data_IF_836986644152
#
_entry.id   IF_836986644152
#
_cell.length_a   1.000
_cell.length_b   1.000
_cell.length_c   1.000
_cell.angle_alpha   90.00
_cell.angle_beta   90.00
_cell.angle_gamma   90.00
#
_symmetry.space_group_name_H-M   'P 1'
#
loop_
_entity.id
_entity.type
_entity.pdbx_description
1 polymer ?
#
# COMPACT_ATOMS: atom_id res chain seq x y z
N UNK A 1 5.28 0.37 24.26
CA UNK A 1 6.66 0.55 24.77
C UNK A 1 6.00 0.10 26.12
N UNK A 2 7.61 -0.78 26.89
CA UNK A 2 7.07 -1.11 28.05
C UNK A 2 8.14 -0.98 29.38
N UNK A 3 8.78 -0.18 29.25
CA UNK A 3 9.35 0.95 29.85
C UNK A 3 10.22 2.05 29.72
N UNK A 4 9.80 3.27 29.82
CA UNK A 4 9.89 4.55 29.50
C UNK A 4 11.79 5.34 29.82
N UNK A 5 11.99 4.96 30.97
CA UNK A 5 13.01 5.08 31.22
C UNK A 5 14.22 4.66 30.37
N UNK A 6 14.08 3.56 30.29
CA UNK A 6 15.33 2.72 29.16
C UNK A 6 15.06 2.97 27.91
N UNK A 7 13.73 3.33 27.03
CA UNK A 7 13.56 3.67 26.00
C UNK A 7 14.12 5.49 25.82
N UNK A 8 13.98 6.09 26.72
CA UNK A 8 14.92 7.24 26.12
C UNK A 8 16.08 7.27 26.22
N UNK A 9 16.77 6.32 27.11
CA UNK A 9 18.01 6.19 27.01
C UNK A 9 18.16 5.51 25.89
N UNK A 10 17.46 5.14 25.57
CA UNK A 10 17.96 4.31 23.90
C UNK A 10 18.01 5.35 22.95
N UNK A 11 17.48 6.71 23.39
CA UNK A 11 16.82 7.46 21.89
C UNK A 11 15.35 7.23 21.57
N UNK A 12 14.03 6.38 21.96
CA UNK A 12 12.87 6.69 21.38
C UNK A 12 12.51 7.97 21.95
N UNK A 13 12.16 8.85 21.24
CA UNK A 13 11.76 10.15 21.68
C UNK A 13 10.13 10.31 21.60
N UNK A 14 9.17 9.62 21.14
CA UNK A 14 7.87 9.32 20.80
C UNK A 14 7.25 7.95 21.08
N UNK A 15 6.23 7.76 22.07
CA UNK A 15 5.45 6.52 21.91
C UNK A 15 4.15 6.77 20.74
N UNK A 16 4.11 5.99 20.58
CA UNK A 16 2.89 5.61 19.86
C UNK A 16 1.93 4.22 19.99
N UNK A 17 0.78 3.97 19.78
CA UNK A 17 -0.18 5.18 19.85
C UNK A 17 -0.12 6.22 20.86
N UNK A 18 -0.58 6.82 20.28
CA UNK A 18 -0.81 8.04 22.61
C UNK A 18 -2.00 7.37 23.00
N UNK A 19 -1.82 7.86 24.19
CA UNK A 19 -3.50 7.92 24.99
C UNK A 19 -3.49 7.01 25.65
N UNK A 20 -2.32 6.33 26.77
CA UNK A 20 -2.87 5.86 27.53
C UNK A 20 -2.23 5.76 28.91
N UNK A 21 -0.79 6.60 28.74
CA UNK A 21 -0.38 7.54 29.86
C UNK A 21 0.58 6.57 31.29
N UNK A 22 0.78 4.98 30.55
CA UNK A 22 0.77 3.74 31.58
C UNK A 22 1.97 3.86 32.40
N UNK A 23 3.10 4.52 31.66
CA UNK A 23 4.37 4.56 32.61
C UNK A 23 4.81 6.44 32.95
N UNK A 24 3.76 7.10 32.65
CA UNK A 24 4.31 8.53 32.78
C UNK A 24 4.79 8.98 34.58
N UNK A 25 3.60 8.18 35.26
CA UNK A 25 3.79 8.40 36.87
C UNK A 25 5.32 8.21 37.44
N UNK A 26 5.61 6.59 36.63
CA UNK A 26 6.99 5.70 36.66
C UNK A 26 8.47 6.70 35.99
N UNK A 27 8.20 7.43 34.94
CA UNK A 27 8.97 8.25 34.12
C UNK A 27 9.19 9.23 35.24
N UNK A 28 8.07 10.15 35.70
CA UNK A 28 8.66 11.20 36.64
C UNK A 28 9.08 11.23 37.80
N UNK A 29 8.72 9.74 38.45
CA UNK A 29 9.34 9.05 39.68
C UNK A 29 11.17 8.96 39.43
N UNK A 30 11.33 8.76 38.18
CA UNK A 30 12.55 8.15 37.79
C UNK A 30 13.37 9.55 37.08
N UNK A 31 12.81 10.21 37.54
CA UNK A 31 13.62 12.15 36.74
C UNK A 31 13.82 12.39 38.20
N UNK A 32 12.94 12.20 38.88
CA UNK A 32 13.05 13.49 40.76
C UNK A 32 13.74 12.12 41.88
N UNK A 33 13.75 11.42 41.22
CA UNK A 33 15.02 10.44 42.23
C UNK A 33 16.13 10.76 41.30
N UNK A 34 16.58 11.39 40.52
CA UNK A 34 17.79 11.34 39.80
C UNK A 34 18.29 10.05 39.07
N UNK A 35 17.35 9.29 38.55
CA UNK A 35 17.59 7.45 38.03
C UNK A 35 17.75 7.41 36.87
N UNK A 36 16.57 8.69 36.00
CA UNK A 36 16.67 9.36 34.90
C UNK A 36 17.72 10.91 35.03
N UNK A 37 18.25 11.05 34.48
CA UNK A 37 18.99 12.29 33.76
C UNK A 37 17.96 13.15 33.20
N UNK A 38 17.21 14.60 33.62
CA UNK A 38 15.96 15.21 33.06
C UNK A 38 16.79 15.76 31.94
N UNK A 39 18.00 16.20 31.42
CA UNK A 39 18.63 16.26 30.39
C UNK A 39 18.26 15.44 28.88
N UNK A 40 18.12 14.13 29.40
CA UNK A 40 17.96 13.22 28.40
C UNK A 40 16.16 13.08 28.08
N UNK A 41 15.52 13.22 28.53
CA UNK A 41 13.79 13.99 28.45
C UNK A 41 14.15 15.42 27.78
N UNK A 42 15.13 16.02 28.07
CA UNK A 42 14.94 17.84 27.14
C UNK A 42 15.22 17.39 25.87
N UNK A 43 16.83 17.00 25.67
CA UNK A 43 16.99 15.87 24.08
C UNK A 43 15.80 15.22 22.99
N UNK A 44 15.06 14.49 23.92
CA UNK A 44 13.53 14.17 23.12
C UNK A 44 13.17 15.58 22.93
N UNK A 45 12.35 16.00 23.72
CA UNK A 45 11.25 16.84 23.42
C UNK A 45 11.99 18.19 22.57
N UNK A 46 13.23 18.68 22.59
CA UNK A 46 13.95 19.81 21.29
C UNK A 46 14.01 18.67 19.98
N UNK A 47 13.87 17.23 20.01
CA UNK A 47 13.73 16.69 18.53
C UNK A 47 12.80 16.86 17.92
N UNK A 48 12.21 16.58 18.91
CA UNK A 48 10.03 16.53 18.86
C UNK A 48 9.70 18.08 18.61
N UNK A 49 10.22 18.92 19.34
CA UNK A 49 9.89 20.77 18.59
C UNK A 49 10.59 20.89 17.34
N UNK A 50 11.61 20.79 17.12
CA UNK A 50 12.55 21.08 16.28
C UNK A 50 12.16 19.77 14.60
N UNK A 51 11.61 18.40 14.65
CA UNK A 51 10.54 18.47 13.90
C UNK A 51 9.38 19.23 13.93
N UNK A 52 8.50 19.16 14.62
CA UNK A 52 7.22 19.99 14.66
C UNK A 52 7.57 21.56 13.96
N UNK A 53 8.74 22.50 14.23
CA UNK A 53 9.23 23.67 13.84
C UNK A 53 9.69 23.49 12.24
N UNK A 54 10.58 22.54 11.88
CA UNK A 54 10.57 22.05 10.53
C UNK A 54 9.43 22.03 9.75
N UNK A 55 8.13 21.29 10.33
CA UNK A 55 6.93 21.40 9.66
C UNK A 55 6.48 22.01 10.08
N UNK A 56 5.77 23.33 10.66
CA UNK A 56 5.04 24.31 11.57
C UNK A 56 5.18 25.29 9.96
N UNK A 57 5.72 25.53 9.38
CA UNK A 57 6.12 26.11 7.88
C UNK A 57 5.08 25.71 7.14
N UNK A 58 4.88 24.92 6.69
CA UNK A 58 3.70 23.58 6.59
C UNK A 58 2.46 23.67 7.18
N UNK A 59 2.05 24.44 8.61
CA UNK A 59 0.90 23.65 9.08
C UNK A 59 0.14 25.72 9.41
N UNK A 60 0.34 25.98 7.78
CA UNK A 60 -0.74 26.06 6.59
C UNK A 60 -1.62 25.23 6.20
N UNK A 61 -2.30 24.14 6.98
CA UNK A 61 -3.62 23.70 6.90
C UNK A 61 -4.06 24.88 6.79
N UNK A 62 -4.00 25.78 5.92
CA UNK A 62 -5.59 26.22 4.98
C UNK A 62 -6.41 25.33 4.31
N UNK A 63 -7.47 24.89 5.28
CA UNK A 63 -8.20 24.12 4.50
C UNK A 63 -8.24 23.56 3.50
N UNK A 64 -7.04 22.70 3.25
CA UNK A 64 -6.52 21.88 1.84
C UNK A 64 -7.08 22.56 0.65
N UNK A 65 -6.40 24.12 0.86
CA UNK A 65 -6.63 25.38 -0.67
C UNK A 65 -6.39 24.77 -1.84
N UNK A 66 -5.67 23.92 -2.17
CA UNK A 66 -5.45 23.65 -2.92
C UNK A 66 -6.66 22.21 -3.35
N UNK A 67 -6.96 22.26 -4.57
CA UNK A 67 -7.80 21.35 -5.37
C UNK A 67 -7.07 20.23 -5.34
N UNK A 68 -7.46 18.97 -5.07
CA UNK A 68 -6.84 17.96 -5.30
C UNK A 68 -7.18 17.33 -6.30
N UNK A 69 -6.44 17.09 -7.53
CA UNK A 69 -6.25 16.76 -9.14
C UNK A 69 -6.21 15.00 -8.83
N UNK A 70 -7.19 14.23 -8.34
CA UNK A 70 -7.28 12.88 -8.36
C UNK A 70 -7.16 12.30 -9.15
N UNK A 71 -7.32 12.80 -10.60
CA UNK A 71 -7.11 12.06 -11.80
C UNK A 71 -5.76 12.86 -12.32
N UNK A 72 -4.90 13.36 -11.89
CA UNK A 72 -3.58 13.55 -12.09
C UNK A 72 -2.60 12.59 -11.16
N UNK A 73 -3.30 12.55 -9.93
CA UNK A 73 -2.55 11.03 -9.14
C UNK A 73 -2.82 9.95 -9.68
N UNK A 74 -3.81 9.63 -10.12
CA UNK A 74 -4.34 8.07 -10.47
C UNK A 74 -3.48 7.85 -12.16
N UNK A 75 -3.15 8.93 -12.94
CA UNK A 75 -2.43 9.00 -13.92
C UNK A 75 -1.10 8.56 -13.77
N UNK A 76 -0.58 9.31 -12.45
CA UNK A 76 0.53 9.15 -12.30
C UNK A 76 0.62 7.80 -11.92
N UNK A 77 -0.34 7.34 -11.01
CA UNK A 77 -0.26 5.40 -10.28
C UNK A 77 -0.07 4.58 -11.25
N UNK A 78 -0.93 5.09 -12.61
CA UNK A 78 -0.64 3.99 -13.93
C UNK A 78 0.88 4.12 -14.22
N UNK A 79 1.44 5.39 -14.37
CA UNK A 79 2.65 5.10 -15.20
C UNK A 79 3.58 4.76 -13.48
N UNK A 80 3.76 4.69 -12.71
CA UNK A 80 4.67 4.15 -11.68
C UNK A 80 4.43 2.47 -11.92
N UNK A 81 2.57 2.13 -11.60
CA UNK A 81 2.55 0.74 -12.44
C UNK A 81 3.27 0.37 -13.44
N UNK A 82 3.10 0.90 -14.94
CA UNK A 82 3.44 0.62 -15.92
C UNK A 82 5.54 0.19 -16.01
N UNK A 83 5.65 1.09 -15.35
CA UNK A 83 7.26 0.93 -15.15
C UNK A 83 7.91 0.17 -13.76
N UNK A 84 6.89 -0.44 -13.06
CA UNK A 84 6.98 -1.40 -12.16
C UNK A 84 7.23 -2.88 -12.90
N UNK A 85 6.78 -2.99 -13.84
CA UNK A 85 6.62 -4.38 -14.52
C UNK A 85 7.68 -4.94 -14.83
N UNK A 86 8.24 -6.18 -14.53
CA UNK A 86 9.42 -6.46 -15.22
C UNK A 86 9.26 -8.32 -15.70
N UNK A 87 9.88 -7.97 -16.92
CA UNK A 87 9.34 -8.77 -18.27
C UNK A 87 10.32 -10.03 -17.59
N UNK A 88 10.46 -11.41 -17.14
CA UNK A 88 11.50 -12.35 -17.04
C UNK A 88 11.13 -13.33 -18.10
N UNK A 89 10.19 -13.51 -18.98
CA UNK A 89 10.56 -14.07 -19.73
C UNK A 89 9.73 -13.87 -21.35
N UNK A 90 10.37 -13.96 -22.53
CA UNK A 90 9.54 -13.64 -23.72
C UNK A 90 10.07 -14.51 -24.98
N UNK A 91 9.60 -15.69 -25.33
CA UNK A 91 10.31 -16.89 -25.67
C UNK A 91 9.69 -16.37 -27.19
N UNK A 92 9.72 -16.90 -28.08
CA UNK A 92 9.81 -15.98 -29.79
C UNK A 92 8.89 -15.07 -30.12
N UNK A 93 9.20 -14.02 -29.68
CA UNK A 93 8.90 -12.68 -29.94
C UNK A 93 7.12 -12.50 -29.76
N UNK A 94 6.59 -12.98 -28.37
CA UNK A 94 4.83 -13.84 -28.23
C UNK A 94 4.79 -12.05 -27.70
N UNK A 95 5.17 -11.56 -26.84
CA UNK A 95 5.04 -10.12 -26.63
C UNK A 95 6.05 -8.75 -27.17
N UNK A 96 5.46 -7.65 -27.59
CA UNK A 96 3.75 -7.94 -27.52
C UNK A 96 2.75 -8.44 -28.34
N UNK A 97 1.69 -8.51 -27.52
CA UNK A 97 0.90 -9.57 -28.38
C UNK A 97 0.16 -8.60 -29.72
N UNK A 98 0.48 -9.88 -30.83
CA UNK A 98 -0.26 -8.93 -32.35
C UNK A 98 -1.63 -8.28 -32.18
N UNK A 99 -2.12 -6.97 -32.75
CA UNK A 99 -3.36 -6.48 -32.63
C UNK A 99 -4.60 -7.31 -33.92
N UNK A 100 -3.79 -8.12 -34.84
CA UNK A 100 -4.92 -8.75 -35.60
C UNK A 100 -5.33 -10.47 -35.48
N UNK A 101 -6.49 -10.00 -35.79
CA UNK A 101 -6.95 -11.37 -35.56
C UNK A 101 -7.09 -12.75 -34.77
N UNK A 102 -6.91 -12.18 -33.60
CA UNK A 102 -6.56 -12.98 -31.86
C UNK A 102 -7.93 -12.96 -31.19
N UNK A 103 -8.12 -14.66 -31.20
CA UNK A 103 -8.94 -14.78 -30.38
C UNK A 103 -8.35 -14.44 -28.79
N UNK A 104 -8.83 -13.66 -27.90
CA UNK A 104 -8.31 -13.94 -26.39
C UNK A 104 -9.42 -14.66 -25.62
N UNK A 105 -8.17 -15.40 -24.75
CA UNK A 105 -8.87 -16.04 -23.34
C UNK A 105 -7.81 -15.32 -22.17
N UNK A 106 -8.79 -15.19 -21.31
CA UNK A 106 -8.39 -14.36 -20.28
C UNK A 106 -8.78 -15.77 -19.20
N UNK A 107 -7.51 -16.21 -18.52
CA UNK A 107 -7.76 -17.41 -17.13
C UNK A 107 -7.28 -16.95 -15.88
N UNK A 108 -7.68 -17.12 -15.00
CA UNK A 108 -6.93 -16.41 -14.09
C UNK A 108 -8.27 -15.61 -12.72
N UNK A 109 -8.59 -15.71 -11.55
CA UNK A 109 -9.54 -14.71 -11.03
C UNK A 109 -8.94 -13.49 -10.77
N UNK A 110 -7.53 -13.59 -10.97
CA UNK A 110 -6.69 -11.82 -10.49
C UNK A 110 -7.12 -11.23 -11.39
N UNK A 111 -7.26 -11.56 -12.64
CA UNK A 111 -7.70 -10.50 -14.23
C UNK A 111 -9.24 -9.81 -14.09
N UNK A 112 -10.20 -10.76 -13.04
CA UNK A 112 -11.19 -9.85 -12.62
C UNK A 112 -11.23 -8.95 -11.22
N UNK A 113 -10.67 -9.69 -10.17
CA UNK A 113 -10.00 -8.96 -8.70
C UNK A 113 -8.47 -8.35 -8.74
N UNK A 114 -8.20 -7.59 -9.22
CA UNK A 114 -6.60 -7.22 -9.51
C UNK A 114 -6.04 -7.37 -7.79
N UNK A 115 -5.08 -7.46 -7.71
CA UNK A 115 -4.50 -8.04 -6.49
C UNK A 115 -3.33 -6.95 -6.59
N UNK A 116 -3.17 -5.60 -6.12
CA UNK A 116 -2.45 -4.71 -6.59
C UNK A 116 -1.62 -4.02 -5.28
N UNK A 117 -2.09 -4.37 -3.95
CA UNK A 117 -1.31 -3.89 -2.95
C UNK A 117 -1.11 -5.24 -1.71
N UNK A 118 -0.47 -5.15 -0.88
CA UNK A 118 -0.61 -5.85 0.43
C UNK A 118 -1.75 -5.81 1.15
N UNK A 119 -1.69 -6.61 2.43
CA UNK A 119 -2.77 -6.33 3.61
C UNK A 119 -2.26 -5.33 4.88
N UNK A 120 -3.05 -5.41 5.73
CA UNK A 120 -2.75 -4.84 7.18
C UNK A 120 -2.98 -3.01 7.20
N UNK A 121 -1.66 -2.51 7.58
CA UNK A 121 -1.23 -0.85 8.17
C UNK A 121 -1.38 -0.18 6.61
N UNK A 122 -0.55 -1.08 5.72
CA UNK A 122 -0.79 -0.63 4.21
C UNK A 122 -1.88 -0.42 2.94
N UNK A 123 -3.21 -1.40 3.82
CA UNK A 123 -3.75 -1.22 3.18
C UNK A 123 -4.63 0.03 3.10
N UNK A 124 -4.94 0.68 1.20
CA UNK A 124 -5.33 2.12 0.84
C UNK A 124 -6.37 1.47 0.46
N UNK A 125 -7.85 2.36 -0.01
CA UNK A 125 -8.91 2.23 -0.76
C UNK A 125 -8.58 3.42 -1.91
N UNK A 126 -8.69 2.85 -2.96
CA UNK A 126 -8.02 3.63 -4.24
C UNK A 126 -9.35 4.45 -5.01
N UNK A 127 -9.25 5.23 -5.07
CA UNK A 127 -10.36 6.28 -5.56
C UNK A 127 -10.61 5.57 -6.88
N UNK A 128 -9.70 4.89 -7.78
CA UNK A 128 -10.28 4.58 -8.95
C UNK A 128 -9.15 2.48 -9.14
N UNK A 129 -9.98 1.72 -9.55
CA UNK A 129 -9.76 0.44 -9.61
C UNK A 129 -9.99 0.27 -10.95
N UNK A 130 -8.88 -0.48 -12.18
CA UNK A 130 -9.39 -1.19 -13.20
C UNK A 130 -8.95 -2.27 -13.23
N UNK A 131 -9.80 -3.30 -13.36
CA UNK A 131 -9.18 -4.65 -13.93
C UNK A 131 -8.34 -4.81 -15.42
N UNK A 132 -7.85 -6.00 -15.38
CA UNK A 132 -7.69 -6.28 -16.88
C UNK A 132 -8.97 -6.66 -17.80
N UNK A 133 -9.93 -7.31 -16.98
CA UNK A 133 -11.33 -6.95 -17.64
C UNK A 133 -11.92 -6.18 -18.18
N UNK A 134 -11.72 -5.04 -17.39
CA UNK A 134 -12.25 -3.82 -17.40
C UNK A 134 -11.94 -3.07 -18.68
N UNK A 135 -10.01 -2.79 -18.71
CA UNK A 135 -9.44 -2.41 -18.88
C UNK A 135 -9.32 -3.17 -20.67
N UNK A 136 -9.35 -4.53 -21.46
CA UNK A 136 -9.48 -4.81 -22.51
C UNK A 136 -11.03 -4.32 -22.59
N UNK A 137 -12.57 -4.51 -22.08
CA UNK A 137 -13.68 -3.78 -22.66
C UNK A 137 -13.73 -2.22 -23.05
N UNK A 138 -12.81 -1.53 -21.92
CA UNK A 138 -12.59 -0.04 -22.77
C UNK A 138 -11.57 -0.16 -23.78
N UNK A 139 -11.42 -0.94 -24.30
CA UNK A 139 -10.21 -0.73 -25.59
C UNK A 139 -11.34 -1.74 -26.61
N UNK A 140 -12.42 -1.87 -26.64
CA UNK A 140 -13.37 -2.80 -27.43
C UNK A 140 -12.56 -4.15 -27.85
N UNK A 141 -11.83 -4.93 -27.17
CA UNK A 141 -11.35 -6.34 -27.46
C UNK A 141 -11.87 -7.26 -26.82
N UNK A 142 -12.54 -8.15 -27.80
CA UNK A 142 -13.07 -9.11 -27.59
C UNK A 142 -12.01 -10.29 -27.05
N UNK A 143 -12.89 -10.74 -25.89
CA UNK A 143 -12.57 -11.97 -25.12
C UNK A 143 -13.85 -13.01 -24.09
N UNK A 144 -13.27 -14.39 -24.30
CA UNK A 144 -13.69 -15.26 -22.83
C UNK A 144 -12.62 -15.26 -21.79
N UNK A 145 -13.24 -15.46 -20.71
CA UNK A 145 -12.87 -15.08 -19.81
C UNK A 145 -13.46 -16.79 -18.82
N UNK A 146 -12.00 -17.00 -18.43
CA UNK A 146 -12.27 -18.17 -17.42
C UNK A 146 -11.46 -17.50 -15.80
N UNK A 147 -12.56 -18.40 -14.37
CA UNK A 147 -11.72 -18.03 -12.90
C UNK A 147 -10.91 -18.61 -12.59
N UNK A 148 -10.40 -19.74 -13.36
CA UNK A 148 -9.25 -20.67 -13.96
C UNK A 148 -9.10 -21.11 -12.22
N UNK A 149 -8.97 -20.65 -11.17
CA UNK A 149 -8.19 -21.49 -9.62
C UNK A 149 -9.56 -20.24 -8.76
N UNK A 150 -9.75 -20.72 -7.18
CA UNK A 150 -10.34 -19.36 -6.56
C UNK A 150 -9.43 -18.84 -5.52
N UNK A 151 -9.50 -17.90 -4.98
CA UNK A 151 -9.31 -16.95 -4.16
C UNK A 151 -8.93 -17.48 -2.96
N UNK A 152 -10.09 -18.06 -2.25
CA UNK A 152 -9.97 -18.28 -1.47
C UNK A 152 -9.74 -20.01 -1.13
N UNK A 153 -8.51 -20.15 -0.14
CA UNK A 153 -8.32 -21.89 0.32
C UNK A 153 -9.72 -22.52 0.48
N UNK A 154 -10.11 -23.54 -0.09
CA UNK A 154 -11.29 -24.03 0.36
C UNK A 154 -12.01 -24.81 -0.71
N UNK A 155 -11.55 -24.05 -1.49
CA UNK A 155 -12.82 -24.01 -2.97
C UNK A 155 -12.06 -25.05 -4.33
N UNK A 156 -12.69 -25.83 -4.74
CA UNK A 156 -11.71 -26.69 -6.03
C UNK A 156 -12.21 -25.56 -7.49
N UNK A 157 -10.94 -26.05 -7.96
CA UNK A 157 -11.17 -25.34 -9.43
C UNK A 157 -12.73 -25.27 -10.08
N UNK A 158 -13.50 -24.89 -10.67
CA UNK A 158 -14.70 -24.78 -11.05
C UNK A 158 -14.49 -25.57 -12.45
N UNK A 159 -13.52 -25.60 -13.28
CA UNK A 159 -13.31 -26.08 -14.83
C UNK A 159 -12.03 -26.32 -14.75
N UNK A 160 -12.02 -27.69 -15.65
CA UNK A 160 -10.95 -28.31 -16.04
C UNK A 160 -9.89 -27.58 -17.76
N UNK A 161 -9.04 -27.98 -17.33
CA UNK A 161 -7.87 -27.44 -18.84
C UNK A 161 -8.53 -27.78 -20.04
N UNK A 162 -9.04 -29.08 -20.07
CA UNK A 162 -10.02 -29.31 -20.91
C UNK A 162 -11.20 -28.66 -21.51
N UNK A 163 -11.77 -28.58 -20.38
CA UNK A 163 -13.14 -28.05 -20.84
C UNK A 163 -13.12 -26.04 -21.42
N UNK A 164 -11.95 -25.83 -20.99
CA UNK A 164 -11.48 -24.25 -21.21
C UNK A 164 -10.78 -24.67 -22.82
N UNK A 165 -9.85 -25.56 -23.17
CA UNK A 165 -9.61 -25.92 -24.66
C UNK A 165 -10.91 -26.25 -25.43
N UNK A 166 -11.93 -26.63 -24.98
CA UNK A 166 -12.65 -27.15 -26.21
C UNK A 166 -13.63 -25.93 -26.13
N UNK A 167 -13.58 -24.99 -25.65
CA UNK A 167 -14.24 -23.65 -26.05
C UNK A 167 -13.87 -22.62 -26.73
N UNK A 168 -12.91 -23.33 -27.55
CA UNK A 168 -11.28 -22.27 -28.15
C UNK A 168 -11.99 -22.06 -29.85
#
# INVERSE_FOLDING_TARGET
>A
MNDKTASLKAGLDLEMPGGAGYFDENLEKDIRSGKLDEGILDQAVDRILELILKTAGNHKIKELTGTLDIEKHHELSKRIALDSVILLKNEDKLLPLSKENRKIVVVGSLAEKPRYQGAGSSHIIPYKLTSLLDALKEKGISFTYYDGYPLEEGHLPVQSTEEILKGI
#
